data_IF_632358441675
#
_entry.id   IF_632358441675
#
_cell.length_a   1.000
_cell.length_b   1.000
_cell.length_c   1.000
_cell.angle_alpha   90.00
_cell.angle_beta   90.00
_cell.angle_gamma   90.00
#
_symmetry.space_group_name_H-M   'P 1'
#
loop_
_entity.id
_entity.type
_entity.pdbx_description
1 polymer ?
#
# COMPACT_ATOMS: atom_id res chain seq x y z
N UNK A 1 14.03 2.40 -14.21
CA UNK A 1 13.05 1.60 -13.84
C UNK A 1 13.32 0.24 -12.98
N UNK A 2 14.04 0.54 -11.35
CA UNK A 2 14.67 -0.06 -10.69
C UNK A 2 13.14 -1.24 -10.17
N UNK A 3 13.39 -2.45 -10.32
CA UNK A 3 12.45 -3.51 -10.24
C UNK A 3 11.92 -3.21 -9.16
N UNK A 4 10.96 -3.47 -8.57
CA UNK A 4 9.87 -3.37 -6.68
C UNK A 4 10.33 -5.08 -6.55
N UNK A 5 10.77 -5.49 -6.43
CA UNK A 5 12.24 -6.26 -5.82
C UNK A 5 11.72 -6.08 -4.36
N UNK A 6 11.08 -7.38 -3.85
CA UNK A 6 10.44 -7.75 -2.66
C UNK A 6 12.40 -7.87 -2.22
N UNK A 7 12.44 -7.37 -1.06
CA UNK A 7 13.64 -7.27 -0.04
C UNK A 7 13.89 -8.30 0.86
N UNK A 8 12.36 -8.55 1.10
CA UNK A 8 12.50 -10.21 2.43
C UNK A 8 11.34 -10.58 2.32
N UNK A 9 11.27 -11.69 3.06
CA UNK A 9 9.76 -12.26 3.33
C UNK A 9 9.58 -12.74 4.84
N UNK A 10 9.13 -12.73 5.29
CA UNK A 10 8.55 -13.35 6.67
C UNK A 10 6.88 -14.38 6.34
N UNK A 11 7.11 -15.05 7.61
CA UNK A 11 5.71 -15.68 7.58
C UNK A 11 4.80 -14.89 8.75
N UNK A 12 3.64 -14.57 8.42
CA UNK A 12 2.51 -14.43 8.90
C UNK A 12 1.79 -15.41 10.24
N UNK A 13 1.20 -15.12 10.77
CA UNK A 13 1.10 -16.23 12.19
C UNK A 13 -0.49 -16.96 11.53
N UNK A 14 -1.01 -16.75 10.48
CA UNK A 14 -1.50 -17.54 9.57
C UNK A 14 -1.19 -18.75 8.48
N UNK A 15 0.33 -18.43 8.62
CA UNK A 15 1.33 -18.88 7.85
C UNK A 15 1.24 -18.51 6.75
N UNK A 16 0.72 -17.49 6.16
CA UNK A 16 1.18 -16.78 4.63
C UNK A 16 2.47 -16.57 4.40
N UNK A 17 3.17 -15.81 2.98
CA UNK A 17 4.09 -15.80 3.04
C UNK A 17 4.07 -14.25 3.02
N UNK A 18 4.81 -13.42 3.21
CA UNK A 18 4.61 -12.02 3.24
C UNK A 18 5.66 -11.27 2.69
N UNK A 19 5.85 -10.60 1.29
CA UNK A 19 6.76 -10.26 0.70
C UNK A 19 6.64 -8.33 1.29
N UNK A 20 7.77 -7.75 1.64
CA UNK A 20 8.26 -6.66 1.97
C UNK A 20 9.03 -6.03 0.93
N UNK A 21 8.29 -4.73 0.51
CA UNK A 21 8.86 -3.32 -0.75
C UNK A 21 9.09 -2.52 -0.11
N UNK A 22 10.42 -1.90 0.36
CA UNK A 22 10.61 -1.18 1.08
C UNK A 22 10.39 0.10 -0.01
N UNK A 23 9.84 1.89 0.58
CA UNK A 23 9.69 2.67 0.10
C UNK A 23 10.33 3.87 1.15
N UNK A 24 10.39 5.26 0.49
CA UNK A 24 10.34 5.97 1.26
C UNK A 24 9.82 6.53 2.50
N UNK A 25 10.09 7.35 3.87
CA UNK A 25 9.54 7.83 5.05
C UNK A 25 8.95 6.48 5.64
N UNK A 26 9.79 5.07 5.90
CA UNK A 26 9.14 4.14 6.34
C UNK A 26 8.34 3.74 6.45
N UNK A 27 7.53 3.70 4.68
CA UNK A 27 6.60 2.92 4.35
C UNK A 27 7.20 1.79 3.53
N UNK A 28 5.72 1.12 3.58
CA UNK A 28 6.34 -0.03 3.27
C UNK A 28 5.42 -0.81 1.98
N UNK A 29 5.08 -1.78 0.83
CA UNK A 29 4.48 -2.54 0.27
C UNK A 29 3.97 -3.51 0.96
N UNK A 30 3.29 -4.60 1.52
CA UNK A 30 3.08 -6.07 2.14
C UNK A 30 2.50 -6.29 0.90
N UNK A 31 2.58 -7.60 0.56
CA UNK A 31 2.39 -8.32 -0.73
C UNK A 31 1.88 -10.10 -0.01
N UNK A 32 0.65 -10.07 0.61
CA UNK A 32 0.80 -11.42 1.75
C UNK A 32 0.31 -12.18 0.12
N UNK A 33 1.27 -13.53 -0.38
CA UNK A 33 0.82 -14.56 -0.77
C UNK A 33 0.32 -15.58 0.15
N UNK A 34 -0.94 -15.70 -0.04
CA UNK A 34 -1.97 -17.11 0.33
C UNK A 34 -1.33 -18.43 0.21
N UNK A 35 -0.60 -18.45 -0.16
CA UNK A 35 0.57 -19.82 -0.43
C UNK A 35 0.72 -19.94 0.93
N UNK A 36 0.46 -21.33 1.21
CA UNK A 36 0.29 -22.56 2.83
C UNK A 36 1.85 -23.08 2.39
N UNK A 37 2.69 -23.11 2.81
CA UNK A 37 4.19 -23.71 2.87
C UNK A 37 3.79 -24.81 3.55
N UNK A 38 2.24 -25.03 3.78
CA UNK A 38 2.02 -26.32 4.61
C UNK A 38 1.25 -27.56 3.72
N UNK A 39 0.95 -26.81 2.45
CA UNK A 39 -0.06 -27.55 1.29
C UNK A 39 0.52 -27.30 -0.19
N UNK A 40 1.35 -26.26 -0.43
CA UNK A 40 1.61 -25.31 -1.51
C UNK A 40 0.55 -25.46 -2.72
N UNK A 41 -0.63 -25.46 -2.14
CA UNK A 41 -1.94 -25.27 -2.55
C UNK A 41 -2.72 -24.26 -2.62
N UNK A 42 -3.39 -23.23 -2.87
CA UNK A 42 -4.36 -22.40 -3.21
C UNK A 42 -5.25 -22.89 -2.72
N UNK A 43 -6.23 -21.77 -1.99
CA UNK A 43 -7.88 -21.91 -2.08
C UNK A 43 -8.16 -22.52 -3.28
N UNK A 44 -9.70 -22.71 -3.68
CA UNK A 44 -9.72 -23.00 -4.95
C UNK A 44 -10.22 -21.69 -5.83
N UNK A 45 -10.11 -22.19 -7.10
CA UNK A 45 -9.56 -20.71 -8.34
C UNK A 45 -10.89 -19.98 -7.79
N UNK A 46 -10.48 -18.56 -7.70
CA UNK A 46 -11.37 -17.45 -7.24
C UNK A 46 -11.59 -17.49 -5.67
N UNK A 47 -11.43 -18.62 -5.00
CA UNK A 47 -11.34 -18.26 -2.84
C UNK A 47 -9.81 -17.32 -2.72
N UNK A 48 -8.85 -17.60 -3.53
CA UNK A 48 -7.80 -17.06 -3.04
C UNK A 48 -6.83 -15.87 -3.56
N UNK A 49 -7.32 -14.70 -2.46
CA UNK A 49 -7.01 -13.87 -3.23
C UNK A 49 -5.47 -12.80 -3.01
N UNK A 50 -4.38 -12.26 -3.31
CA UNK A 50 -2.99 -11.92 -3.44
C UNK A 50 -3.82 -10.41 -2.75
N UNK A 51 -3.35 -10.48 -1.26
CA UNK A 51 -3.52 -8.94 -0.25
C UNK A 51 -2.30 -7.96 -0.54
N UNK A 52 -2.71 -6.94 -1.18
CA UNK A 52 -1.46 -5.86 -0.90
C UNK A 52 -1.64 -4.75 -0.18
N UNK A 53 -1.29 -4.13 1.46
CA UNK A 53 -1.71 -2.92 2.04
C UNK A 53 -0.31 -2.43 1.62
N UNK A 54 -0.25 -0.68 1.92
CA UNK A 54 0.09 -0.02 2.47
C UNK A 54 0.82 0.27 3.98
N UNK A 55 1.74 -0.06 4.68
CA UNK A 55 2.46 0.00 5.82
C UNK A 55 3.01 0.79 6.22
N UNK A 56 3.14 1.60 7.63
CA UNK A 56 3.94 2.77 7.97
C UNK A 56 4.09 2.02 9.48
N UNK A 57 5.93 2.11 9.30
CA UNK A 57 6.01 1.61 10.45
C UNK A 57 6.13 0.34 11.02
N UNK A 58 6.15 -0.48 9.84
CA UNK A 58 5.80 -1.98 9.66
C UNK A 58 4.54 -2.86 10.90
N UNK A 59 3.49 -1.80 11.01
CA UNK A 59 2.86 -2.29 12.17
C UNK A 59 1.44 -1.15 11.41
N UNK A 60 1.25 -0.21 11.33
CA UNK A 60 0.29 0.60 10.72
C UNK A 60 -0.19 0.62 9.59
N UNK A 61 -1.66 -0.35 9.36
CA UNK A 61 -1.96 0.04 7.84
C UNK A 61 -2.58 1.55 7.44
N UNK A 62 -2.06 1.97 6.14
CA UNK A 62 -2.30 3.04 5.49
C UNK A 62 -3.69 3.58 5.76
N UNK A 63 -4.04 2.03 4.56
CA UNK A 63 -4.99 2.17 3.52
C UNK A 63 -5.58 1.00 3.96
N UNK A 64 -6.94 1.07 3.04
CA UNK A 64 -7.19 -0.56 3.05
C UNK A 64 -6.94 -1.44 1.93
N UNK A 65 -6.99 -2.94 2.81
CA UNK A 65 -6.32 -3.42 1.56
C UNK A 65 -6.94 -3.71 0.80
N UNK A 66 -6.09 -4.17 -0.20
CA UNK A 66 -6.13 -4.11 -1.70
C UNK A 66 -6.54 -5.69 -2.02
N UNK A 67 -7.68 -6.32 -2.96
CA UNK A 67 -7.15 -7.49 -3.11
C UNK A 67 -7.29 -7.97 -4.92
N UNK A 68 -6.32 -8.90 -5.01
CA UNK A 68 -5.83 -9.26 -6.35
C UNK A 68 -6.43 -10.76 -6.35
N UNK A 69 -7.57 -11.41 -7.06
CA UNK A 69 -7.86 -12.20 -7.85
C UNK A 69 -6.71 -13.03 -8.37
N UNK A 70 -6.73 -14.65 -8.37
CA UNK A 70 -5.76 -15.45 -9.04
C UNK A 70 -6.19 -15.60 -10.33
N UNK A 71 -6.40 -15.09 -10.72
CA UNK A 71 -6.76 -14.90 -12.53
C UNK A 71 -5.86 -15.23 -13.80
N UNK A 72 -5.44 -15.32 -14.98
CA UNK A 72 -4.44 -15.36 -15.73
C UNK A 72 -3.50 -14.14 -15.82
N UNK A 73 -4.28 -13.22 -15.58
CA UNK A 73 -3.46 -12.18 -15.62
C UNK A 73 -2.99 -11.27 -14.12
N UNK A 74 -3.06 -12.64 -13.19
CA UNK A 74 -2.84 -11.91 -11.81
C UNK A 74 -2.07 -10.91 -11.68
N UNK A 75 -0.90 -11.33 -12.50
CA UNK A 75 0.69 -10.60 -11.94
C UNK A 75 0.64 -9.86 -12.30
N UNK A 76 0.45 -9.12 -13.95
CA UNK A 76 -0.10 -7.68 -14.15
C UNK A 76 -1.14 -6.73 -13.26
N UNK A 77 -2.01 -7.54 -12.72
CA UNK A 77 -3.14 -6.89 -11.76
C UNK A 77 -2.33 -6.34 -10.30
N UNK A 78 -1.43 -7.02 -10.30
CA UNK A 78 -0.46 -7.09 -8.89
C UNK A 78 0.48 -6.12 -9.02
N UNK A 79 1.03 -6.03 -10.43
CA UNK A 79 2.27 -5.22 -10.64
C UNK A 79 1.56 -3.64 -10.89
N UNK A 80 0.51 -3.86 -11.35
CA UNK A 80 0.04 -2.27 -11.44
C UNK A 80 -0.59 -1.51 -9.75
N UNK A 81 -0.89 -2.70 -9.07
CA UNK A 81 -1.79 -2.29 -7.51
C UNK A 81 -0.20 -1.55 -6.69
N UNK A 82 0.83 -2.41 -6.65
CA UNK A 82 2.06 -1.67 -6.31
C UNK A 82 2.42 -0.55 -6.90
N UNK A 83 2.80 -0.66 -8.40
CA UNK A 83 2.70 0.47 -9.14
C UNK A 83 2.03 1.51 -8.07
N UNK A 84 0.96 0.94 -8.41
CA UNK A 84 -0.19 2.60 -7.74
C UNK A 84 0.11 2.87 -6.46
N UNK A 85 0.08 1.91 -5.53
CA UNK A 85 0.26 2.19 -4.15
C UNK A 85 2.22 3.40 -3.97
N UNK A 86 2.86 2.83 -4.68
CA UNK A 86 3.90 3.43 -4.84
C UNK A 86 3.97 5.02 -5.20
N UNK A 87 3.34 5.15 -6.17
CA UNK A 87 3.12 6.71 -6.51
C UNK A 87 2.54 7.21 -5.92
N UNK A 88 1.55 6.58 -4.81
CA UNK A 88 0.81 7.24 -3.57
C UNK A 88 1.43 7.92 -2.53
N UNK A 89 3.07 7.35 -1.99
CA UNK A 89 3.87 7.98 -1.22
C UNK A 89 4.55 9.27 -1.80
N UNK A 90 4.18 9.96 -0.75
CA UNK A 90 5.03 11.33 -1.32
C UNK A 90 5.98 11.54 -0.27
N UNK A 91 7.12 12.59 -0.67
CA UNK A 91 8.14 13.20 0.52
C UNK A 91 8.11 14.58 1.35
N UNK A 92 6.32 14.48 1.37
CA UNK A 92 6.27 15.33 2.55
C UNK A 92 5.77 15.35 3.48
N UNK A 93 5.85 15.77 4.89
CA UNK A 93 5.76 15.29 5.95
C UNK A 93 4.86 16.08 6.96
N UNK A 94 3.63 15.35 7.49
CA UNK A 94 2.97 16.47 8.75
C UNK A 94 3.80 17.20 9.75
N UNK A 95 3.16 18.09 9.88
CA UNK A 95 3.36 18.80 11.34
C UNK A 95 3.93 18.14 12.23
N UNK A 96 3.36 16.84 12.63
CA UNK A 96 3.94 15.76 13.53
C UNK A 96 4.93 14.64 13.11
N UNK A 97 5.23 15.04 12.13
CA UNK A 97 6.72 13.90 11.58
C UNK A 97 5.97 12.82 11.47
N UNK A 98 4.92 12.50 10.57
CA UNK A 98 3.95 11.40 10.18
C UNK A 98 4.19 11.73 8.37
N UNK A 99 4.59 10.44 7.87
CA UNK A 99 4.28 10.89 6.21
C UNK A 99 3.19 11.04 5.61
N UNK A 100 3.27 12.15 4.56
CA UNK A 100 1.90 12.41 3.89
C UNK A 100 1.67 11.08 2.45
N UNK A 101 0.93 10.48 2.53
CA UNK A 101 0.12 10.40 1.37
C UNK A 101 -0.78 10.31 0.33
N UNK A 102 -1.11 9.82 -0.84
CA UNK A 102 -2.41 10.62 -1.68
C UNK A 102 -3.24 9.89 -1.34
N UNK A 103 -4.01 10.40 -0.87
CA UNK A 103 -5.35 9.30 -0.51
C UNK A 103 -6.69 9.87 -1.68
N UNK A 104 -7.75 8.96 -1.84
CA UNK A 104 -8.73 9.17 -2.60
C UNK A 104 -9.78 9.45 -1.85
N UNK A 105 -10.45 11.23 -2.35
CA UNK A 105 -11.82 11.24 -1.04
C UNK A 105 -13.43 10.66 -2.15
N UNK A 106 -14.21 10.66 -1.63
CA UNK A 106 -15.46 10.10 -2.16
C UNK A 106 -16.52 10.37 -3.32
N UNK A 107 -15.85 11.71 -3.50
CA UNK A 107 -16.18 12.91 -4.38
C UNK A 107 -15.34 12.71 -5.27
N UNK A 108 -14.08 11.56 -5.37
CA UNK A 108 -13.08 11.22 -6.87
C UNK A 108 -11.85 11.97 -6.93
N UNK A 109 -11.90 13.28 -5.81
CA UNK A 109 -10.64 13.79 -5.87
C UNK A 109 -9.44 12.94 -5.48
N UNK A 110 -8.45 13.57 -5.54
CA UNK A 110 -7.00 13.29 -4.30
C UNK A 110 -6.51 14.12 -3.27
N UNK A 111 -6.49 13.73 -2.51
CA UNK A 111 -5.90 15.01 -1.12
C UNK A 111 -4.49 14.02 -0.54
N UNK A 112 -3.54 14.84 -0.44
CA UNK A 112 -2.49 14.34 0.80
C UNK A 112 -3.30 14.45 2.33
N UNK A 113 -3.24 13.54 2.67
CA UNK A 113 -3.17 13.13 4.44
C UNK A 113 -2.40 12.08 5.04
N UNK A 114 -2.21 12.62 6.27
CA UNK A 114 -1.34 11.52 7.23
C UNK A 114 -1.41 10.63 7.06
N UNK A 115 -0.26 9.64 7.18
CA UNK A 115 -0.57 8.23 7.08
C UNK A 115 -0.92 7.22 8.09
N UNK A 116 -1.27 8.50 9.17
CA UNK A 116 -1.36 7.95 10.91
C UNK A 116 -2.62 7.75 11.17
N UNK A 117 -3.54 8.08 10.13
CA UNK A 117 -5.25 8.25 10.32
C UNK A 117 -5.71 7.11 10.89
N UNK A 118 -6.57 6.93 11.74
CA UNK A 118 -7.53 8.33 12.02
C UNK A 118 -7.02 9.08 13.27
N UNK A 119 -5.41 8.60 14.13
CA UNK A 119 -4.53 9.33 14.95
C UNK A 119 -4.31 10.63 14.59
N UNK A 120 -3.90 10.75 13.55
CA UNK A 120 -3.51 12.35 12.80
C UNK A 120 -4.56 12.43 11.66
N UNK A 121 -5.33 13.25 11.60
CA UNK A 121 -6.40 14.40 10.79
C UNK A 121 -6.26 14.97 10.11
N UNK A 122 -4.19 15.01 9.70
CA UNK A 122 -4.17 16.31 9.24
C UNK A 122 -4.00 15.76 7.93
N UNK A 123 -4.23 17.14 6.78
CA UNK A 123 -4.48 17.49 5.85
C UNK A 123 -3.82 18.50 4.77
N UNK A 124 -3.08 18.06 3.83
CA UNK A 124 -2.42 19.09 3.19
C UNK A 124 -3.11 19.75 2.30
N UNK A 125 -3.90 21.09 2.74
CA UNK A 125 -4.24 22.18 2.12
C UNK A 125 -3.26 22.63 0.51
N UNK A 126 -4.18 22.46 -0.40
CA UNK A 126 -3.24 22.94 -1.54
C UNK A 126 -3.30 24.55 -1.18
N UNK A 127 -2.79 25.37 -0.87
CA UNK A 127 -2.55 27.12 -0.69
C UNK A 127 -2.84 27.31 -2.28
N UNK A 128 -4.16 27.58 -2.14
CA UNK A 128 -4.40 28.53 -3.31
C UNK A 128 -3.60 29.35 -3.77
N UNK A 129 -2.90 29.32 -4.86
CA UNK A 129 -1.78 30.95 -5.12
C UNK A 129 -2.73 31.73 -5.24
N UNK A 130 -2.67 33.37 -5.10
CA UNK A 130 -3.41 34.29 -5.01
C UNK A 130 -3.14 34.34 -6.44
N UNK A 131 -4.48 34.70 -7.90
CA UNK A 131 -4.45 34.73 -9.13
C UNK A 131 -3.67 35.93 -8.93
N UNK A 132 -2.51 36.23 -10.02
CA UNK A 132 -1.66 37.05 -10.27
C UNK A 132 -3.38 37.99 -10.72
N UNK A 133 -2.84 39.82 -10.62
CA UNK A 133 -3.97 40.31 -10.53
C UNK A 133 -3.83 40.81 -11.99
#
# INVERSE_FOLDING_TARGET
MSEFRAKEYIKSEEGEIVYRIPLQNDLWIWVYSTVTPKTGVSRNRGEDAIRTVLMYHNWKAVMKVSKTLRTENWKENLREKIKELSERVTDQICPDGHPLVRRTARTGGHFLGCSMFPDCDYIQRKSAKPKPN
#
